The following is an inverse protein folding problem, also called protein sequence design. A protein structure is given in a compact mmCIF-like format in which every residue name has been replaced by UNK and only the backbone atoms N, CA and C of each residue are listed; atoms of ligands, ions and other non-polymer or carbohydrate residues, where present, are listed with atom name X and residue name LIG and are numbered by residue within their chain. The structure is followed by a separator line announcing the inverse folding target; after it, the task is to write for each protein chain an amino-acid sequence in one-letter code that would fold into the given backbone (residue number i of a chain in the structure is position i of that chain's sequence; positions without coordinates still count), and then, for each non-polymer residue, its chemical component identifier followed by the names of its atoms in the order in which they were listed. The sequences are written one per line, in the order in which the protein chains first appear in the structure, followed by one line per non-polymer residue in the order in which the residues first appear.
data_IF_440912752821
#
_entry.id   IF_440912752821
#
_cell.length_a   1.000
_cell.length_b   1.000
_cell.length_c   1.000
_cell.angle_alpha   90.00
_cell.angle_beta   90.00
_cell.angle_gamma   90.00
#
_symmetry.space_group_name_H-M   'P 1'
#
loop_
_entity.id
_entity.type
_entity.pdbx_description
1 polymer ?
#
# COMPACT_ATOMS: atom_id res chain seq x y z
N UNK A 1 5.56 0.75 -4.83
CA UNK A 1 4.66 -0.18 -3.89
C UNK A 1 4.92 -1.37 -3.71
N UNK A 2 3.95 -1.82 -5.46
CA UNK A 2 3.60 -3.42 -5.33
C UNK A 2 4.40 -4.46 -5.16
N UNK A 3 5.64 -3.60 -5.60
CA UNK A 3 7.01 -4.84 -5.34
C UNK A 3 7.14 -5.07 -3.69
N UNK A 4 7.28 -4.09 -3.30
CA UNK A 4 7.62 -3.84 -1.89
C UNK A 4 6.08 -4.46 -0.84
N UNK A 5 5.36 -4.18 -1.23
CA UNK A 5 3.70 -4.94 -0.54
C UNK A 5 3.87 -6.22 -1.16
N UNK A 6 4.54 -7.08 -2.08
CA UNK A 6 5.18 -8.54 -2.25
C UNK A 6 5.41 -9.41 -1.67
N UNK A 7 6.82 -8.27 -0.80
CA UNK A 7 7.55 -8.99 -0.14
C UNK A 7 6.53 -9.42 1.03
N UNK A 8 6.18 -9.12 1.88
CA UNK A 8 5.42 -9.36 2.82
C UNK A 8 4.06 -10.30 2.70
N UNK A 9 4.05 -11.32 3.65
CA UNK A 9 2.93 -12.51 3.56
C UNK A 9 1.46 -11.87 3.98
N UNK A 10 1.39 -10.91 4.91
CA UNK A 10 0.21 -10.21 5.04
C UNK A 10 -0.61 -10.05 4.06
N UNK A 11 -2.20 -9.76 4.25
CA UNK A 11 -2.86 -9.30 3.35
C UNK A 11 -3.02 -7.94 3.18
N UNK A 12 -2.47 -7.18 2.32
CA UNK A 12 -2.64 -5.99 2.51
C UNK A 12 -3.33 -4.86 1.91
N UNK A 13 -4.18 -3.90 1.82
CA UNK A 13 -4.96 -3.24 1.28
C UNK A 13 -4.75 -1.70 1.45
N UNK A 14 -5.11 -1.08 0.23
CA UNK A 14 -4.76 -0.03 0.08
C UNK A 14 -6.25 1.21 -0.02
N UNK A 15 -7.15 1.84 0.89
CA UNK A 15 -8.21 2.58 0.48
C UNK A 15 -7.83 4.33 0.31
N UNK A 16 -8.58 4.50 -0.56
CA UNK A 16 -8.63 5.64 -1.13
C UNK A 16 -10.19 6.36 -0.75
N UNK A 17 -10.75 7.40 -0.16
CA UNK A 17 -11.76 7.29 0.33
C UNK A 17 -13.04 6.02 0.61
N UNK A 18 -13.87 5.69 0.11
CA UNK A 18 -14.65 4.97 0.23
C UNK A 18 -14.18 3.55 -0.66
N UNK A 19 -12.88 3.60 -1.35
CA UNK A 19 -12.83 2.58 -2.50
C UNK A 19 -11.74 1.96 -1.55
N UNK A 20 -11.71 0.66 -1.75
CA UNK A 20 -10.45 -0.62 -1.20
C UNK A 20 -10.07 -1.19 -2.38
N UNK A 21 -8.74 -1.46 -2.20
CA UNK A 21 -8.25 -2.46 -3.54
C UNK A 21 -6.93 -3.23 -2.93
N UNK A 22 -6.26 -4.18 -3.34
CA UNK A 22 -5.66 -5.24 -2.74
C UNK A 22 -4.37 -4.12 -3.24
N UNK A 23 -3.26 -3.93 -2.40
CA UNK A 23 -1.94 -3.05 -2.39
C UNK A 23 -1.21 -4.18 -3.18
N UNK A 24 -0.94 -5.52 -3.54
CA UNK A 24 -0.24 -6.09 -4.03
C UNK A 24 -0.58 -6.50 -5.70
N UNK A 25 -1.87 -6.15 -6.16
CA UNK A 25 -2.02 -5.58 -7.65
C UNK A 25 -1.97 -4.73 -8.07
N UNK A 26 -1.18 -4.57 -8.81
CA UNK A 26 -0.67 -3.54 -10.10
C UNK A 26 -2.24 -2.67 -10.59
N UNK A 27 -3.18 -3.47 -10.79
CA UNK A 27 -4.57 -3.31 -11.57
C UNK A 27 -5.11 -2.35 -10.60
N UNK A 28 -5.08 -3.12 -9.60
CA UNK A 28 -5.33 -2.65 -8.56
C UNK A 28 -5.54 -1.19 -7.49
N UNK A 29 -4.38 -0.85 -7.58
CA UNK A 29 -3.77 0.14 -7.02
C UNK A 29 -4.19 1.43 -8.15
N UNK A 30 -3.62 1.06 -9.77
CA UNK A 30 -4.16 2.10 -10.56
C UNK A 30 -5.07 2.64 -10.06
N UNK A 31 -6.48 1.38 -10.69
CA UNK A 31 -7.79 2.08 -10.83
C UNK A 31 -8.32 2.95 -9.49
N UNK A 32 -7.47 3.16 -8.48
CA UNK A 32 -7.49 4.18 -7.69
C UNK A 32 -7.42 5.45 -7.77
N UNK A 33 -6.52 5.78 -8.97
CA UNK A 33 -6.23 7.21 -8.97
C UNK A 33 -5.26 7.47 -8.31
N UNK A 34 -4.14 7.24 -7.83
CA UNK A 34 -3.95 7.78 -6.51
C UNK A 34 -2.49 8.71 -7.32
N UNK A 35 -2.35 10.26 -7.11
CA UNK A 35 -1.57 11.14 -7.02
C UNK A 35 -0.77 11.65 -5.86
N UNK A 36 -0.22 12.38 -6.53
CA UNK A 36 0.77 13.02 -5.21
C UNK A 36 -0.37 14.34 -4.33
N UNK A 37 -0.12 14.11 -3.08
CA UNK A 37 -0.90 14.55 -2.27
C UNK A 37 -2.59 14.24 -1.63
N UNK A 38 -2.42 13.04 -2.33
CA UNK A 38 -3.57 12.39 -1.64
C UNK A 38 -3.44 11.69 -0.86
N UNK A 39 -4.39 11.33 0.68
CA UNK A 39 -4.40 11.07 1.76
C UNK A 39 -5.08 9.56 0.98
N UNK A 40 -4.34 8.62 1.56
CA UNK A 40 -4.32 7.17 1.81
C UNK A 40 -4.48 6.57 3.08
N UNK A 41 -5.18 5.25 3.15
CA UNK A 41 -5.30 4.78 4.62
C UNK A 41 -4.52 3.14 3.90
N UNK A 42 -3.67 2.68 4.52
CA UNK A 42 -2.85 1.55 4.44
C UNK A 42 -3.39 0.68 5.49
N UNK A 43 -4.02 -0.67 5.49
CA UNK A 43 -4.36 -1.28 6.02
C UNK A 43 -3.56 -2.77 5.74
N UNK A 44 -3.24 -3.56 6.72
CA UNK A 44 -2.72 -4.68 6.58
C UNK A 44 -3.15 -5.79 7.65
N UNK A 45 -3.22 -7.43 7.34
CA UNK A 45 -3.49 -8.50 8.49
C UNK A 45 -2.89 -9.01 8.05
N UNK A 46 -2.13 -9.91 9.14
CA UNK A 46 -1.14 -11.04 9.16
C UNK A 46 0.47 -10.96 9.43
N UNK A 47 0.55 -12.14 9.95
CA UNK A 47 1.93 -12.40 10.94
C UNK A 47 3.00 -11.16 10.98
N UNK A 48 3.29 -10.75 9.56
CA UNK A 48 4.14 -9.52 9.08
C UNK A 48 3.21 -8.37 9.30
N UNK A 49 2.15 -7.76 9.57
CA UNK A 49 1.36 -6.41 9.48
C UNK A 49 1.62 -5.48 10.11
N UNK A 50 2.74 -5.14 10.93
CA UNK A 50 3.33 -4.32 11.30
C UNK A 50 4.59 -3.67 10.73
N UNK A 51 4.97 -5.06 10.04
CA UNK A 51 6.54 -4.60 8.94
C UNK A 51 5.96 -4.01 7.59
N UNK A 52 4.51 -4.67 7.39
CA UNK A 52 4.10 -3.84 6.10
C UNK A 52 3.49 -2.91 5.84
N UNK A 53 3.25 -2.23 6.66
CA UNK A 53 2.35 -1.13 7.21
C UNK A 53 3.31 0.03 7.47
N UNK A 54 4.64 -0.70 8.37
CA UNK A 54 6.30 0.54 8.35
C UNK A 54 6.65 0.59 7.20
N UNK A 55 6.94 -0.51 6.64
CA UNK A 55 7.68 -1.01 5.19
C UNK A 55 6.98 0.36 4.08
N UNK A 56 6.08 0.18 3.84
CA UNK A 56 4.96 0.61 2.83
C UNK A 56 4.92 1.93 2.86
N UNK A 57 4.47 2.39 4.54
CA UNK A 57 4.27 3.94 5.10
C UNK A 57 5.81 4.64 4.81
N UNK A 58 6.98 3.92 4.85
CA UNK A 58 8.29 4.51 4.78
C UNK A 58 8.33 5.06 3.47
N UNK A 59 8.02 3.59 2.45
CA UNK A 59 8.48 4.13 0.94
C UNK A 59 7.52 4.93 0.16
N UNK A 60 6.32 5.55 0.75
CA UNK A 60 5.42 6.75 0.41
C UNK A 60 6.15 7.94 1.11
N UNK A 61 6.59 8.18 1.91
CA UNK A 61 7.23 9.19 2.54
C UNK A 61 8.82 9.38 1.84
N UNK A 62 9.47 8.46 1.62
CA UNK A 62 10.18 8.67 0.37
C UNK A 62 10.24 8.93 -0.50
N UNK A 63 8.95 9.14 -0.85
CA UNK A 63 8.53 9.83 -2.29
C UNK A 63 8.93 8.89 -3.82
N UNK A 64 8.81 7.51 -2.82
CA UNK A 64 9.25 6.28 -3.82
C UNK A 64 10.75 6.07 -4.28
N UNK A 65 11.93 6.75 -3.83
CA UNK A 65 13.15 6.75 -3.77
C UNK A 65 14.00 5.85 -3.41
N UNK A 66 13.03 4.38 -2.73
CA UNK A 66 13.95 3.59 -2.77
C UNK A 66 14.29 2.59 -4.51
#
# INVERSE_FOLDING_TARGET
FIQKANEYKSSIWVEKDERRVNAKSLLGVLSLGIVGGTTIRIIADGADEEQAVSGLVKLVESGFAE
#
